data_IF_338838250238
#
_entry.id   IF_338838250238
#
_cell.length_a   1.000
_cell.length_b   1.000
_cell.length_c   1.000
_cell.angle_alpha   90.00
_cell.angle_beta   90.00
_cell.angle_gamma   90.00
#
_symmetry.space_group_name_H-M   'P 1'
#
loop_
_entity.id
_entity.type
_entity.pdbx_description
1 polymer ?
#
# COMPACT_ATOMS: atom_id res chain seq x y z
N UNK A 1 -8.99 -35.61 16.70
CA UNK A 1 -8.64 -34.14 15.75
C UNK A 1 -7.00 -33.53 16.08
N UNK A 2 -6.30 -33.41 15.63
CA UNK A 2 -5.04 -32.76 15.75
C UNK A 2 -5.36 -31.09 16.40
N UNK A 3 -4.98 -30.31 17.33
CA UNK A 3 -4.87 -29.49 17.25
C UNK A 3 -4.51 -28.38 16.00
N UNK A 4 -4.98 -27.25 15.44
CA UNK A 4 -4.51 -26.69 14.41
C UNK A 4 -4.23 -25.01 14.97
N UNK A 5 -3.32 -24.23 14.34
CA UNK A 5 -3.46 -22.93 14.65
C UNK A 5 -3.44 -22.23 13.15
N UNK A 6 -3.79 -20.81 13.49
CA UNK A 6 -3.97 -19.99 12.21
C UNK A 6 -2.79 -19.78 11.59
N UNK A 7 -2.44 -19.60 10.16
CA UNK A 7 -1.46 -19.01 9.43
C UNK A 7 -2.33 -18.10 8.67
N UNK A 8 -1.83 -16.88 7.80
CA UNK A 8 -2.39 -16.09 7.17
C UNK A 8 -3.22 -16.76 5.49
N UNK A 9 -2.79 -17.69 5.05
CA UNK A 9 -2.84 -18.26 4.91
C UNK A 9 -3.67 -20.22 4.60
N UNK A 10 -3.26 -20.42 5.47
CA UNK A 10 -3.37 -22.12 5.88
C UNK A 10 -3.42 -22.03 6.84
N UNK A 11 -3.88 -23.26 7.52
CA UNK A 11 -3.66 -24.04 9.36
C UNK A 11 -2.05 -24.30 9.87
N UNK A 12 -1.93 -24.45 10.43
CA UNK A 12 -0.87 -26.13 10.96
C UNK A 12 -0.74 -26.13 12.17
N UNK A 13 -0.08 -27.80 11.91
CA UNK A 13 -0.16 -28.58 13.15
C UNK A 13 0.75 -28.64 13.64
N UNK A 14 1.70 -28.87 15.00
CA UNK A 14 3.05 -28.76 15.73
C UNK A 14 3.41 -30.02 14.69
N UNK A 15 3.50 -31.33 14.20
CA UNK A 15 4.46 -32.24 13.39
C UNK A 15 4.41 -31.45 11.99
N UNK A 16 3.67 -30.11 11.56
CA UNK A 16 3.78 -29.83 10.47
C UNK A 16 4.98 -28.67 10.66
N UNK A 17 4.92 -27.96 11.58
CA UNK A 17 5.91 -26.93 11.77
C UNK A 17 6.78 -27.62 12.37
N UNK A 18 7.21 -28.75 12.99
CA UNK A 18 8.56 -29.17 13.44
C UNK A 18 9.05 -29.62 12.06
N UNK A 19 8.71 -29.70 10.55
CA UNK A 19 9.61 -30.10 9.64
C UNK A 19 9.74 -28.60 8.33
N UNK A 20 9.49 -27.24 9.26
CA UNK A 20 9.50 -26.07 8.57
C UNK A 20 11.01 -25.36 9.20
N UNK A 21 11.44 -25.17 8.00
CA UNK A 21 12.50 -24.23 8.07
C UNK A 21 12.75 -22.69 8.83
N UNK A 22 10.99 -22.39 9.16
CA UNK A 22 10.98 -20.81 9.11
C UNK A 22 10.10 -20.43 10.66
N UNK A 23 10.47 -19.48 11.05
CA UNK A 23 10.25 -18.73 12.29
C UNK A 23 8.48 -19.20 12.55
N UNK A 24 8.04 -20.05 12.95
CA UNK A 24 6.85 -20.40 12.92
C UNK A 24 5.86 -19.89 14.06
N UNK A 25 6.44 -19.49 15.21
CA UNK A 25 5.86 -18.57 16.10
C UNK A 25 5.69 -17.47 15.73
N UNK A 26 7.04 -16.61 15.12
CA UNK A 26 6.48 -15.73 14.42
C UNK A 26 5.56 -15.28 13.26
N UNK A 27 5.17 -16.04 12.38
CA UNK A 27 3.64 -16.16 11.79
C UNK A 27 2.81 -16.62 12.14
N UNK A 28 2.76 -16.79 13.38
CA UNK A 28 1.72 -17.69 13.79
C UNK A 28 0.94 -15.47 14.47
N UNK A 29 2.07 -15.18 14.39
CA UNK A 29 1.71 -13.41 15.35
C UNK A 29 0.64 -12.86 13.71
N UNK A 30 1.22 -12.88 12.41
CA UNK A 30 0.45 -12.08 11.07
C UNK A 30 -0.42 -11.97 10.99
N UNK A 31 -1.80 -13.17 11.19
CA UNK A 31 -2.86 -13.49 10.87
C UNK A 31 -3.50 -12.40 12.02
N UNK A 32 -3.55 -12.33 13.43
CA UNK A 32 -3.96 -11.14 13.69
C UNK A 32 -3.69 -9.68 13.84
N UNK A 33 -2.34 -9.58 13.34
CA UNK A 33 -1.88 -8.14 12.90
C UNK A 33 -2.31 -7.78 11.85
N UNK A 34 -2.40 -8.64 10.65
CA UNK A 34 -2.71 -8.27 9.70
C UNK A 34 -4.12 -7.98 9.55
N UNK A 35 -5.12 -8.64 10.96
CA UNK A 35 -6.68 -8.23 10.84
C UNK A 35 -7.25 -6.43 11.85
N UNK A 36 -5.92 -6.30 12.45
CA UNK A 36 -5.64 -5.51 13.22
C UNK A 36 -5.39 -4.19 12.19
N UNK A 37 -4.16 -3.98 11.45
CA UNK A 37 -3.96 -3.51 10.40
C UNK A 37 -4.97 -2.89 9.72
N UNK A 38 -5.56 -3.94 8.67
CA UNK A 38 -6.88 -3.98 7.76
C UNK A 38 -7.77 -3.08 8.47
N UNK A 39 -8.41 -3.04 9.69
CA UNK A 39 -9.34 -2.74 10.30
C UNK A 39 -9.23 -1.51 11.03
N UNK A 40 -7.81 -1.18 11.23
CA UNK A 40 -7.59 0.18 11.29
C UNK A 40 -7.21 1.39 10.15
N UNK A 41 -6.65 0.43 9.19
CA UNK A 41 -7.21 1.31 7.68
C UNK A 41 -8.36 1.36 7.09
N UNK A 42 -9.69 0.63 7.54
CA UNK A 42 -11.30 1.05 7.09
C UNK A 42 -11.85 1.41 8.14
N UNK A 43 -10.97 1.60 9.43
CA UNK A 43 -12.15 2.74 10.31
C UNK A 43 -11.34 4.40 9.67
N UNK A 44 -10.19 3.88 9.10
CA UNK A 44 -9.32 5.47 8.66
C UNK A 44 -9.51 5.81 7.18
N UNK A 45 -11.22 5.32 6.65
CA UNK A 45 -11.33 5.83 5.01
C UNK A 45 -11.60 7.42 5.00
N UNK A 46 -12.06 8.02 5.59
CA UNK A 46 -12.11 9.33 5.71
C UNK A 46 -10.41 10.44 5.20
N UNK A 47 -9.57 9.68 6.22
CA UNK A 47 -8.19 10.29 6.19
C UNK A 47 -7.83 9.62 5.03
N UNK A 48 -8.05 7.99 4.40
CA UNK A 48 -7.58 7.79 3.22
C UNK A 48 -7.93 8.98 1.94
N UNK A 49 -9.27 9.43 1.77
CA UNK A 49 -10.04 10.46 1.07
C UNK A 49 -9.04 11.89 0.81
N UNK A 50 -8.74 12.19 2.44
CA UNK A 50 -7.99 13.47 2.47
C UNK A 50 -6.16 13.28 2.13
N UNK A 51 -6.02 12.19 1.86
CA UNK A 51 -4.42 12.11 1.53
C UNK A 51 -4.91 11.60 0.39
N UNK A 52 -4.96 11.37 -0.13
CA UNK A 52 -5.71 11.59 -1.91
C UNK A 52 -6.28 12.68 -2.45
N UNK A 53 -7.34 13.15 -1.52
CA UNK A 53 -7.36 14.78 -2.48
C UNK A 53 -6.34 15.83 -2.34
N UNK A 54 -5.71 15.66 -1.00
CA UNK A 54 -4.16 16.22 -1.09
C UNK A 54 -3.10 16.00 -2.16
N UNK A 55 -2.75 14.30 -2.34
CA UNK A 55 -2.04 14.34 -3.50
C UNK A 55 -2.30 14.60 -4.96
N UNK A 56 -3.42 14.44 -4.81
CA UNK A 56 -4.40 14.67 -6.81
C UNK A 56 -4.37 16.00 -6.38
N UNK A 57 -4.75 16.94 -5.81
CA UNK A 57 -5.04 18.52 -5.96
C UNK A 57 -6.80 18.24 -6.21
N UNK A 58 -7.04 17.76 -5.29
CA UNK A 58 -8.57 17.54 -5.71
C UNK A 58 -9.42 18.62 -4.42
N UNK A 59 -10.38 19.44 -5.11
CA UNK A 59 -11.29 20.13 -4.64
C UNK A 59 -11.96 19.95 -3.54
N UNK A 60 -12.25 18.64 -3.66
CA UNK A 60 -12.88 17.90 -1.87
C UNK A 60 -13.13 16.29 -2.15
N UNK A 61 -12.75 15.74 -0.85
CA UNK A 61 -12.66 14.90 -0.47
C UNK A 61 -13.98 13.60 -0.89
N UNK A 62 -15.21 14.24 -1.36
CA UNK A 62 -16.59 13.24 -1.71
C UNK A 62 -16.21 12.95 -2.90
N UNK A 63 -14.64 13.67 -3.89
CA UNK A 63 -14.89 13.15 -5.11
C UNK A 63 -14.08 11.73 -4.76
N UNK A 64 -14.02 11.27 -3.58
CA UNK A 64 -13.04 10.15 -3.71
C UNK A 64 -13.88 8.67 -2.83
N UNK A 65 -13.75 7.59 -3.73
CA UNK A 65 -15.00 6.50 -3.20
C UNK A 65 -13.70 5.76 -2.87
N UNK A 66 -13.46 5.12 -1.70
CA UNK A 66 -12.21 4.36 -1.35
C UNK A 66 -13.24 2.57 -1.51
N UNK A 67 -12.47 1.61 -2.03
CA UNK A 67 -12.95 0.45 -2.15
C UNK A 67 -13.47 -0.41 -1.03
N UNK A 68 -14.01 -1.38 -1.00
CA UNK A 68 -14.29 -2.05 0.12
C UNK A 68 -13.36 -2.87 0.59
N UNK A 69 -13.40 -3.55 1.72
CA UNK A 69 -11.75 -4.23 2.25
C UNK A 69 -11.70 -5.45 1.21
N UNK A 70 -13.05 -6.04 0.78
CA UNK A 70 -12.72 -7.32 0.20
C UNK A 70 -12.24 -7.16 -1.68
N UNK A 71 -12.31 -6.08 -1.92
CA UNK A 71 -11.56 -5.39 -3.00
C UNK A 71 -10.06 -4.60 -3.08
N UNK A 72 -9.27 -5.11 -1.61
CA UNK A 72 -8.29 -4.35 -1.58
C UNK A 72 -7.34 -5.54 -1.79
N UNK A 73 -6.04 -5.30 -2.75
CA UNK A 73 -5.31 -6.04 -2.78
C UNK A 73 -3.79 -5.85 -2.15
N UNK A 74 -3.28 -7.08 -1.82
CA UNK A 74 -2.77 -7.33 -0.98
C UNK A 74 -1.45 -8.74 -1.11
N UNK A 75 -0.56 -8.20 -1.07
CA UNK A 75 0.77 -9.02 -1.25
C UNK A 75 1.58 -9.77 -0.15
N UNK A 76 2.56 -9.86 -0.31
CA UNK A 76 3.35 -10.33 1.15
C UNK A 76 4.20 -8.89 2.04
N UNK A 77 4.08 -7.79 1.48
CA UNK A 77 4.75 -6.92 2.23
C UNK A 77 4.28 -5.26 1.77
N UNK A 78 2.95 -5.25 0.80
CA UNK A 78 2.47 -4.10 0.79
C UNK A 78 0.54 -4.76 0.68
N UNK A 79 -0.11 -3.81 0.98
CA UNK A 79 -1.66 -3.28 0.66
C UNK A 79 -1.97 -2.62 -0.08
N UNK A 80 -2.63 -2.09 -0.96
CA UNK A 80 -2.64 -1.81 -2.42
C UNK A 80 -4.84 -1.53 -2.06
N UNK A 81 -5.12 0.06 -1.45
CA UNK A 81 -6.63 0.24 -1.45
C UNK A 81 -6.67 1.33 -2.61
N UNK A 82 -7.71 0.70 -3.15
CA UNK A 82 -8.15 1.00 -5.02
C UNK A 82 -9.08 2.35 -4.18
N UNK A 83 -9.39 3.28 -4.61
CA UNK A 83 -9.41 4.90 -4.96
C UNK A 83 -9.99 5.56 -5.73
N UNK A 84 -11.60 5.38 -6.56
CA UNK A 84 -12.27 5.62 -7.66
C UNK A 84 -12.36 7.23 -7.37
N UNK A 85 -12.17 8.39 -8.51
CA UNK A 85 -12.63 9.61 -8.37
C UNK A 85 -13.59 10.47 -9.47
N UNK A 86 -13.76 10.40 -8.68
CA UNK A 86 -15.40 10.99 -9.69
C UNK A 86 -15.09 12.13 -10.52
N UNK A 87 -15.47 12.25 -11.67
CA UNK A 87 -15.76 13.49 -12.65
C UNK A 87 -13.79 13.84 -12.73
N UNK A 88 -12.84 12.53 -12.31
CA UNK A 88 -11.52 12.84 -12.61
C UNK A 88 -11.75 12.76 -14.38
N UNK A 89 -11.19 14.19 -14.85
CA UNK A 89 -10.79 14.60 -16.42
C UNK A 89 -9.40 13.99 -17.01
N UNK A 90 -9.90 12.94 -17.93
CA UNK A 90 -8.55 12.74 -18.45
C UNK A 90 -7.48 13.38 -18.85
N UNK A 91 -6.50 13.78 -18.10
CA UNK A 91 -5.21 14.81 -18.29
C UNK A 91 -4.26 13.84 -18.86
N UNK A 92 -4.23 12.06 -18.81
CA UNK A 92 -2.89 11.43 -18.90
C UNK A 92 -3.48 10.21 -18.88
N UNK A 93 -4.12 9.31 -18.12
CA UNK A 93 -4.22 8.10 -17.98
C UNK A 93 -6.33 7.39 -18.40
N UNK A 94 -5.86 6.42 -18.81
CA UNK A 94 -7.65 5.93 -18.89
C UNK A 94 -8.05 5.52 -17.70
N UNK A 95 -9.04 5.97 -17.37
CA UNK A 95 -9.70 5.87 -16.45
C UNK A 95 -9.60 6.50 -14.84
N UNK A 96 -10.36 6.11 -13.71
CA UNK A 96 -10.70 7.43 -12.64
C UNK A 96 -10.14 6.74 -11.22
N UNK A 97 -9.51 5.89 -11.76
CA UNK A 97 -8.87 5.26 -10.09
C UNK A 97 -7.44 4.98 -10.44
N UNK A 98 -7.02 5.32 -8.58
CA UNK A 98 -5.47 5.34 -8.20
C UNK A 98 -5.57 4.10 -7.54
N UNK A 99 -4.42 4.01 -6.58
CA UNK A 99 -4.18 2.91 -5.23
C UNK A 99 -3.29 3.84 -4.47
N UNK A 100 -3.21 3.83 -3.19
CA UNK A 100 -3.00 4.11 -2.92
C UNK A 100 -1.97 2.90 -1.51
N UNK A 101 -0.65 2.92 -1.44
CA UNK A 101 0.10 1.42 -1.40
C UNK A 101 0.53 2.03 0.20
N UNK A 102 0.44 1.12 1.14
CA UNK A 102 0.48 0.83 2.45
C UNK A 102 1.97 -0.48 2.22
N UNK A 103 3.10 -0.10 3.01
CA UNK A 103 3.48 -1.29 3.94
C UNK A 103 2.82 -1.49 5.00
N UNK A 104 3.51 -3.07 4.86
CA UNK A 104 2.82 -3.73 6.09
C UNK A 104 3.67 -3.97 7.05
N UNK A 105 3.44 -3.05 8.05
CA UNK A 105 5.08 -3.01 9.17
C UNK A 105 4.81 -4.09 10.17
N UNK A 106 4.16 -5.10 9.87
CA UNK A 106 3.72 -6.52 10.86
C UNK A 106 5.09 -7.63 9.62
N UNK A 107 5.19 -7.02 8.69
CA UNK A 107 6.50 -7.97 7.59
C UNK A 107 6.98 -7.11 7.38
N UNK A 108 7.72 -6.12 8.02
CA UNK A 108 8.72 -5.18 8.08
C UNK A 108 9.87 -5.15 9.08
N UNK A 109 9.12 -5.56 10.00
CA UNK A 109 9.94 -6.02 11.58
C UNK A 109 9.85 -4.25 12.33
N UNK A 110 8.66 -3.20 11.66
CA UNK A 110 8.91 -1.91 11.87
C UNK A 110 8.49 -1.73 13.61
N UNK A 111 7.90 -2.91 14.11
CA UNK A 111 8.25 -2.48 15.70
C UNK A 111 9.55 -3.13 16.51
N UNK A 112 10.25 -4.08 15.44
CA UNK A 112 11.66 -4.13 15.92
C UNK A 112 12.82 -3.05 15.77
N UNK A 113 12.30 -2.85 14.32
CA UNK A 113 13.65 -1.59 14.01
C UNK A 113 12.40 -0.33 13.25
N UNK A 114 11.85 0.69 14.33
CA UNK A 114 11.33 1.73 13.78
C UNK A 114 11.89 2.26 12.42
N UNK A 115 11.12 3.27 11.34
CA UNK A 115 11.48 3.68 10.50
C UNK A 115 11.47 2.72 8.99
N UNK A 116 11.52 1.27 9.56
CA UNK A 116 11.69 0.30 8.00
C UNK A 116 10.67 0.23 6.69
N UNK A 117 9.69 0.58 7.33
CA UNK A 117 8.16 1.35 6.49
C UNK A 117 8.79 2.51 5.83
N UNK A 118 8.97 3.64 6.42
CA UNK A 118 9.61 4.52 5.89
C UNK A 118 10.83 4.43 4.92
N UNK A 119 11.88 3.61 5.34
CA UNK A 119 12.78 3.34 4.46
C UNK A 119 11.92 2.78 3.09
N UNK A 120 11.55 1.35 3.51
CA UNK A 120 10.78 0.97 2.05
C UNK A 120 9.91 2.42 1.35
N UNK A 121 9.71 3.01 1.51
CA UNK A 121 8.42 3.81 0.68
C UNK A 121 9.56 4.83 0.05
N UNK A 122 10.88 5.34 0.49
CA UNK A 122 11.66 5.97 -0.11
C UNK A 122 12.54 5.29 -1.07
N UNK A 123 12.92 4.40 -0.58
CA UNK A 123 13.83 3.24 -1.56
C UNK A 123 12.69 3.13 -2.44
N UNK A 124 11.20 2.23 -2.76
CA UNK A 124 10.13 2.29 -3.80
C UNK A 124 9.98 3.99 -4.70
N UNK A 125 9.98 5.04 -4.11
CA UNK A 125 9.94 6.56 -4.76
C UNK A 125 11.17 6.62 -5.55
N UNK A 126 12.18 6.62 -5.16
CA UNK A 126 13.67 6.47 -5.77
C UNK A 126 13.62 5.18 -6.80
N UNK A 127 12.93 4.08 -6.92
CA UNK A 127 12.94 3.49 -7.61
C UNK A 127 11.99 4.14 -8.98
N UNK A 128 10.92 4.81 -8.54
CA UNK A 128 9.84 5.20 -9.56
C UNK A 128 10.45 6.20 -10.07
N UNK A 129 10.92 6.93 -9.63
CA UNK A 129 12.05 8.38 -9.90
C UNK A 129 13.49 8.17 -11.15
N UNK A 130 13.89 7.15 -10.71
CA UNK A 130 14.76 6.53 -11.33
C UNK A 130 14.17 5.93 -12.88
N UNK A 131 13.30 4.74 -12.70
CA UNK A 131 12.90 4.43 -13.86
C UNK A 131 12.32 5.32 -14.83
N UNK A 132 11.72 6.62 -14.49
CA UNK A 132 10.72 7.52 -14.76
C UNK A 132 11.86 8.20 -15.98
N UNK A 133 13.23 8.64 -15.07
CA UNK A 133 14.09 9.03 -15.57
C UNK A 133 15.00 8.62 -17.05
N UNK A 134 15.35 7.37 -16.29
CA UNK A 134 16.16 6.41 -17.32
C UNK A 134 15.46 4.95 -18.15
N UNK A 135 14.29 4.85 -17.95
CA UNK A 135 13.54 4.18 -19.13
C UNK A 135 12.40 4.24 -19.00
N UNK A 136 12.35 5.49 -19.70
CA UNK A 136 10.90 6.36 -20.72
C UNK A 136 10.19 5.67 -21.21
N UNK A 137 10.76 4.31 -21.76
CA UNK A 137 9.82 3.75 -22.98
C UNK A 137 9.32 2.02 -22.04
N UNK A 138 9.39 1.88 -21.39
CA UNK A 138 9.18 0.61 -20.04
C UNK A 138 7.70 1.59 -19.55
N UNK A 139 6.58 0.99 -19.86
CA UNK A 139 5.04 1.27 -19.19
C UNK A 139 5.34 0.97 -18.02
N UNK A 140 5.45 1.69 -16.46
CA UNK A 140 5.81 2.08 -15.73
C UNK A 140 3.95 3.03 -14.95
N UNK A 141 3.67 2.20 -13.78
CA UNK A 141 2.54 3.18 -13.11
C UNK A 141 3.08 4.12 -12.69
N UNK A 142 2.43 5.58 -12.89
CA UNK A 142 2.50 6.95 -12.38
C UNK A 142 2.49 7.00 -10.90
N UNK A 143 3.87 7.21 -10.60
CA UNK A 143 3.95 7.43 -9.08
C UNK A 143 3.25 8.95 -8.95
N UNK A 144 2.19 9.42 -7.88
CA UNK A 144 1.59 10.95 -7.79
C UNK A 144 2.22 11.76 -7.00
N UNK A 145 2.52 10.61 -5.89
CA UNK A 145 3.15 11.21 -4.68
C UNK A 145 3.57 10.29 -4.00
N UNK A 146 4.18 10.52 -2.84
CA UNK A 146 4.34 9.83 -1.34
C UNK A 146 4.24 10.42 -0.21
N UNK A 147 3.99 10.02 1.37
CA UNK A 147 4.37 10.48 2.49
C UNK A 147 5.03 9.29 3.66
N UNK A 148 5.58 9.50 4.20
CA UNK A 148 6.49 9.13 5.74
C UNK A 148 5.56 9.27 6.70
N UNK A 149 6.28 8.51 7.87
CA UNK A 149 5.64 8.16 9.01
C UNK A 149 5.75 10.11 9.91
N UNK A 150 6.90 10.40 9.40
CA UNK A 150 7.50 11.77 10.29
C UNK A 150 6.62 13.07 9.52
N UNK A 151 5.72 12.97 8.19
CA UNK A 151 4.75 13.74 8.01
C UNK A 151 5.45 14.61 6.79
N UNK A 152 6.12 13.92 6.15
CA UNK A 152 7.09 14.29 5.06
C UNK A 152 6.14 13.91 3.70
N UNK A 153 5.73 15.06 2.89
CA UNK A 153 4.76 14.57 2.10
C UNK A 153 5.23 15.09 0.42
N UNK A 154 5.69 14.24 -0.37
CA UNK A 154 6.10 14.90 -2.20
C UNK A 154 4.76 14.56 -2.84
N UNK A 155 4.54 15.45 -3.74
CA UNK A 155 3.47 15.56 -4.81
C UNK A 155 4.42 15.78 -5.35
N UNK A 156 4.25 14.51 -6.92
CA UNK A 156 4.82 14.95 -8.14
C UNK A 156 4.15 16.05 -8.48
N UNK A 157 4.96 16.60 -9.10
CA UNK A 157 4.01 17.83 -10.26
C UNK A 157 3.86 17.04 -11.46
N UNK A 158 2.14 17.41 -11.85
CA UNK A 158 2.12 16.82 -12.85
C UNK A 158 2.49 17.93 -14.10
N UNK A 159 3.57 18.02 -14.58
CA UNK A 159 4.29 18.82 -15.82
C UNK A 159 2.94 18.39 -16.88
N UNK A 160 2.46 19.33 -17.43
CA UNK A 160 2.14 19.50 -18.88
C UNK A 160 2.93 18.99 -19.73
N UNK A 161 2.49 17.32 -20.13
CA UNK A 161 3.51 16.62 -21.00
C UNK A 161 3.53 17.58 -22.36
N UNK A 162 4.80 18.54 -22.55
CA UNK A 162 5.00 19.32 -24.16
C UNK A 162 3.90 18.51 -25.25
N UNK A 163 2.82 18.59 -25.53
CA UNK A 163 2.66 18.55 -27.03
C UNK A 163 3.90 18.46 -28.15
N UNK A 164 4.26 17.72 -28.72
CA UNK A 164 4.69 16.75 -29.81
C UNK A 164 4.08 17.54 -30.72
#
# INVERSE_FOLDING_TARGET
MSRTLRLLKDEITYSKAQREEVNILHRLQYYSRQNEFFTRLSGNRDWIKAVIAHHLGLPSTDLCQVADVEDWLHGSFNVCVPVSINRWEPRTQSGSRVLLRFPLPYRLGEEFRPGNSDEKIRCEAGTYAWLGENCPNIPIPRLYGFGTSDGETVRRSLSPQATL
#
